data_IF_818573773982
#
_entry.id   IF_818573773982
#
_cell.length_a   1.000
_cell.length_b   1.000
_cell.length_c   1.000
_cell.angle_alpha   90.00
_cell.angle_beta   90.00
_cell.angle_gamma   90.00
#
_symmetry.space_group_name_H-M   'P 1'
#
loop_
_entity.id
_entity.type
_entity.pdbx_description
1 polymer ?
#
# COMPACT_ATOMS: atom_id res chain seq x y z
N UNK A 1 14.91 -16.26 -19.72
CA UNK A 1 14.43 -17.05 -18.47
C UNK A 1 15.17 -17.01 -17.32
N UNK A 2 16.09 -17.53 -17.08
CA UNK A 2 17.12 -17.42 -15.87
C UNK A 2 17.47 -16.20 -15.98
N UNK A 3 18.07 -15.01 -16.43
CA UNK A 3 18.32 -13.76 -16.43
C UNK A 3 17.31 -12.99 -15.78
N UNK A 4 15.92 -12.73 -16.30
CA UNK A 4 14.81 -12.68 -15.86
C UNK A 4 14.36 -13.19 -14.29
N UNK A 5 14.24 -14.43 -14.35
CA UNK A 5 14.14 -14.83 -13.13
C UNK A 5 14.96 -14.12 -11.94
N UNK A 6 16.57 -14.15 -12.19
CA UNK A 6 17.43 -13.30 -10.94
C UNK A 6 17.02 -12.10 -10.55
N UNK A 7 16.89 -11.55 -11.77
CA UNK A 7 16.23 -9.94 -11.70
C UNK A 7 14.94 -9.77 -10.87
N UNK A 8 14.04 -10.40 -11.21
CA UNK A 8 12.58 -10.66 -10.19
C UNK A 8 13.32 -10.77 -8.70
N UNK A 9 13.90 -12.40 -8.35
CA UNK A 9 14.73 -12.43 -7.44
C UNK A 9 15.18 -11.21 -6.46
N UNK A 10 16.29 -10.37 -7.29
CA UNK A 10 16.81 -9.76 -6.67
C UNK A 10 15.66 -8.33 -6.37
N UNK A 11 15.03 -7.94 -6.83
CA UNK A 11 13.67 -6.80 -7.24
C UNK A 11 13.06 -7.24 -5.58
N UNK A 12 12.45 -8.10 -5.42
CA UNK A 12 11.66 -9.00 -4.08
C UNK A 12 12.73 -8.80 -3.05
N UNK A 13 14.18 -9.19 -3.24
CA UNK A 13 15.13 -9.37 -2.41
C UNK A 13 15.51 -7.55 -1.67
N UNK A 14 15.59 -6.98 -2.72
CA UNK A 14 15.85 -5.49 -2.51
C UNK A 14 14.30 -4.68 -1.55
N UNK A 15 13.26 -5.21 -2.34
CA UNK A 15 11.94 -4.96 -1.35
C UNK A 15 11.77 -5.30 -0.31
N UNK A 16 12.04 -6.28 0.55
CA UNK A 16 12.28 -7.19 1.77
C UNK A 16 13.09 -6.27 2.38
N UNK A 17 14.33 -6.04 1.87
CA UNK A 17 15.49 -5.53 2.88
C UNK A 17 15.00 -3.66 3.08
N UNK A 18 14.34 -3.47 2.14
CA UNK A 18 13.77 -2.04 1.97
C UNK A 18 12.62 -1.89 2.88
N UNK A 19 12.04 -2.77 3.47
CA UNK A 19 10.97 -3.10 4.45
C UNK A 19 11.12 -3.35 5.69
N UNK A 20 12.04 -4.10 5.69
CA UNK A 20 12.81 -4.53 7.11
C UNK A 20 13.55 -3.02 7.26
N UNK A 21 14.06 -2.32 6.57
CA UNK A 21 14.47 -1.30 7.11
C UNK A 21 13.75 -0.05 7.93
N UNK A 22 12.51 0.18 6.93
CA UNK A 22 11.18 0.96 7.08
C UNK A 22 10.65 0.61 8.13
N UNK A 23 10.20 -0.68 8.24
CA UNK A 23 9.27 -0.86 9.49
C UNK A 23 9.25 -0.19 10.89
N UNK A 24 10.55 0.05 11.09
CA UNK A 24 11.16 0.88 12.54
C UNK A 24 11.20 1.89 12.50
N UNK A 25 11.55 2.68 11.15
CA UNK A 25 11.96 3.93 11.17
C UNK A 25 10.76 5.22 10.82
N UNK A 26 11.10 6.09 12.20
CA UNK A 26 9.57 7.32 12.82
C UNK A 26 10.01 8.14 11.37
N UNK A 27 10.73 8.22 10.49
CA UNK A 27 10.52 9.19 9.49
C UNK A 27 10.02 8.29 8.27
N UNK A 28 9.65 7.06 8.09
CA UNK A 28 8.82 6.24 7.15
C UNK A 28 7.02 6.15 7.85
N UNK A 29 6.05 6.60 6.53
CA UNK A 29 4.79 6.13 6.58
C UNK A 29 4.61 5.52 5.75
N UNK A 30 4.00 4.33 6.17
CA UNK A 30 3.75 3.72 5.14
C UNK A 30 1.88 3.85 4.65
N UNK A 31 1.49 3.96 3.39
CA UNK A 31 0.02 4.42 2.80
C UNK A 31 -0.17 3.03 1.60
N UNK A 32 -1.49 3.31 2.18
CA UNK A 32 -2.30 1.85 0.85
C UNK A 32 -3.39 2.68 0.06
N UNK A 33 -3.73 2.01 -0.26
CA UNK A 33 -5.00 2.91 -1.79
C UNK A 33 -6.24 2.56 -0.73
N UNK A 34 -6.11 1.15 -0.06
CA UNK A 34 -7.60 0.68 0.80
C UNK A 34 -7.79 1.46 2.11
N UNK A 35 -6.70 2.54 2.46
CA UNK A 35 -6.60 3.48 3.76
C UNK A 35 -6.98 4.55 2.88
N UNK A 36 -6.91 5.03 1.93
CA UNK A 36 -7.72 5.99 1.10
C UNK A 36 -8.74 5.79 0.67
N UNK A 37 -9.50 4.65 0.37
CA UNK A 37 -11.04 4.35 -0.43
C UNK A 37 -11.86 3.68 0.91
N UNK A 38 -11.15 3.69 2.27
CA UNK A 38 -12.00 3.62 3.48
C UNK A 38 -12.29 4.94 4.35
N UNK A 39 -11.53 5.51 4.16
CA UNK A 39 -11.54 7.51 4.67
C UNK A 39 -10.10 8.08 4.49
N UNK A 40 -10.23 8.92 3.13
CA UNK A 40 -9.50 9.65 2.30
C UNK A 40 -9.22 10.96 3.62
N UNK A 41 -10.45 11.14 4.03
CA UNK A 41 -10.23 12.54 5.04
C UNK A 41 -9.21 12.38 6.12
N UNK A 42 -9.28 11.15 6.93
CA UNK A 42 -8.39 10.69 7.75
C UNK A 42 -6.98 10.38 7.53
N UNK A 43 -7.19 9.41 5.57
CA UNK A 43 -6.05 9.45 5.76
C UNK A 43 -4.66 10.07 5.58
N UNK A 44 -5.87 11.42 4.38
CA UNK A 44 -4.92 12.86 4.64
C UNK A 44 -5.10 13.78 5.79
N UNK A 45 -5.57 13.57 6.92
CA UNK A 45 -5.03 13.69 8.42
C UNK A 45 -4.05 13.42 8.83
N UNK A 46 -4.18 11.82 8.34
CA UNK A 46 -2.75 10.96 9.43
C UNK A 46 -1.24 10.97 8.31
N UNK A 47 -1.30 12.11 7.02
CA UNK A 47 -0.32 12.29 6.46
C UNK A 47 0.47 13.50 7.22
N UNK A 48 -0.71 14.50 7.22
CA UNK A 48 -0.49 16.14 7.67
C UNK A 48 0.03 15.55 9.38
N UNK A 49 -0.09 14.72 10.25
CA UNK A 49 0.46 14.45 11.54
C UNK A 49 1.76 13.93 10.80
N UNK A 50 2.04 12.54 10.54
CA UNK A 50 3.20 12.28 10.20
C UNK A 50 4.55 13.52 9.82
N UNK A 51 3.87 14.50 8.67
CA UNK A 51 4.32 15.55 8.51
C UNK A 51 4.76 16.62 9.33
N UNK A 52 4.21 16.80 10.74
CA UNK A 52 4.56 17.39 12.10
C UNK A 52 3.80 18.88 11.36
N UNK A 53 2.58 18.64 10.50
CA UNK A 53 2.26 20.05 10.23
C UNK A 53 1.52 21.01 11.36
N UNK A 54 1.53 22.19 10.97
CA UNK A 54 0.61 22.93 11.91
C UNK A 54 -0.37 23.00 11.82
N UNK A 55 -1.54 23.18 12.74
CA UNK A 55 -3.33 23.50 12.19
C UNK A 55 -3.14 24.31 10.75
N UNK A 56 -2.73 25.41 10.51
CA UNK A 56 -3.22 26.26 9.41
C UNK A 56 -2.40 25.49 8.49
N UNK A 57 -1.34 24.97 7.88
CA UNK A 57 -0.76 24.12 7.21
C UNK A 57 -1.56 22.63 6.68
N UNK A 58 -1.93 21.69 7.57
CA UNK A 58 -2.97 21.05 7.78
C UNK A 58 -4.29 21.17 7.04
N UNK A 59 -4.78 22.32 7.67
CA UNK A 59 -5.87 22.78 6.76
C UNK A 59 -6.10 23.48 5.63
N UNK A 60 -4.56 23.80 5.25
CA UNK A 60 -4.11 24.05 3.87
C UNK A 60 -3.99 22.73 2.87
N UNK A 61 -3.23 21.96 3.57
CA UNK A 61 -3.04 20.76 2.91
C UNK A 61 -4.32 19.98 2.67
N UNK A 62 -5.21 19.95 3.43
CA UNK A 62 -6.72 19.26 3.59
C UNK A 62 -7.24 20.01 1.77
N UNK A 63 -7.40 21.10 2.28
CA UNK A 63 -7.83 21.99 1.10
C UNK A 63 -7.51 21.76 -0.14
N UNK A 64 -5.99 21.15 -0.55
CA UNK A 64 -5.32 21.49 -1.73
C UNK A 64 -5.92 20.29 -2.00
N UNK A 65 -5.43 18.86 -1.29
CA UNK A 65 -5.86 17.36 -1.44
C UNK A 65 -7.61 17.27 -2.09
N UNK A 66 -8.12 17.78 -1.60
CA UNK A 66 -9.81 17.73 -2.03
C UNK A 66 -10.08 18.42 -3.96
N UNK A 67 -8.93 19.56 -3.84
CA UNK A 67 -8.98 20.00 -5.13
C UNK A 67 -7.85 19.59 -6.14
N UNK A 68 -7.02 19.05 -5.69
CA UNK A 68 -6.45 18.04 -6.72
C UNK A 68 -6.89 17.03 -6.52
N UNK A 69 -8.78 16.59 -6.47
CA UNK A 69 -9.17 15.17 -6.43
C UNK A 69 -9.00 14.55 -8.04
N UNK A 70 -7.91 13.67 -8.40
CA UNK A 70 -7.93 13.52 -9.77
C UNK A 70 -8.83 12.19 -10.52
N UNK A 71 -9.97 12.45 -9.78
CA UNK A 71 -11.40 11.54 -10.14
C UNK A 71 -12.23 12.19 -10.62
N UNK A 72 -11.56 13.50 -11.24
CA UNK A 72 -12.76 14.07 -12.87
C UNK A 72 -13.10 13.43 -13.43
N UNK A 73 -14.36 13.46 -14.19
CA UNK A 73 -15.08 12.47 -15.19
C UNK A 73 -14.25 11.78 -15.98
N UNK A 74 -13.02 13.07 -16.54
CA UNK A 74 -12.00 12.34 -17.55
C UNK A 74 -11.01 11.41 -17.35
N UNK A 75 -10.25 11.26 -15.95
CA UNK A 75 -9.74 10.42 -15.75
C UNK A 75 -10.28 9.18 -15.52
N UNK A 76 -11.26 9.10 -15.13
CA UNK A 76 -11.85 7.87 -14.52
C UNK A 76 -11.84 6.52 -15.85
N UNK A 77 -11.51 6.96 -17.37
CA UNK A 77 -11.02 5.46 -17.94
C UNK A 77 -9.41 5.50 -17.84
N UNK A 78 -8.83 6.16 -17.60
CA UNK A 78 -7.18 6.00 -17.56
C UNK A 78 -7.14 5.11 -16.14
N UNK A 79 -7.62 5.36 -14.91
CA UNK A 79 -7.53 4.51 -13.65
C UNK A 79 -8.40 3.06 -14.02
N UNK A 80 -8.37 2.86 -15.51
CA UNK A 80 -8.29 1.00 -15.84
C UNK A 80 -7.49 0.63 -15.40
N UNK A 81 -5.97 1.51 -15.38
CA UNK A 81 -5.01 0.79 -15.45
C UNK A 81 -3.90 0.62 -14.48
N UNK A 82 -4.31 0.78 -13.07
CA UNK A 82 -3.86 0.95 -11.86
C UNK A 82 -4.69 -0.57 -11.50
N UNK A 83 -4.18 -1.48 -12.10
CA UNK A 83 -4.11 -2.76 -11.29
C UNK A 83 -5.99 -3.05 -10.84
N UNK A 84 -6.62 -3.05 -11.57
CA UNK A 84 -7.99 -3.10 -11.11
C UNK A 84 -7.97 -4.70 -11.53
N UNK A 85 -6.98 -5.37 -11.78
CA UNK A 85 -6.98 -6.95 -11.78
C UNK A 85 -7.54 -7.39 -10.39
N UNK A 86 -8.62 -7.55 -10.02
CA UNK A 86 -9.09 -9.01 -9.29
C UNK A 86 -8.27 -9.53 -8.42
N UNK A 87 -8.20 -8.64 -7.16
CA UNK A 87 -7.55 -9.30 -5.86
C UNK A 87 -7.91 -10.99 -5.77
N UNK A 88 -8.98 -11.36 -6.15
CA UNK A 88 -9.60 -12.64 -5.93
C UNK A 88 -10.52 -13.35 -7.18
N UNK A 89 -9.32 -13.36 -8.58
CA UNK A 89 -9.90 -14.40 -9.61
C UNK A 89 -9.32 -15.33 -9.15
N UNK A 90 -10.15 -16.60 -9.19
CA UNK A 90 -9.47 -18.11 -9.01
C UNK A 90 -7.99 -18.36 -9.73
N UNK A 91 -7.87 -17.63 -10.66
CA UNK A 91 -6.52 -17.42 -11.20
C UNK A 91 -5.02 -17.09 -10.31
N UNK A 92 -5.90 -15.94 -9.65
CA UNK A 92 -4.69 -14.79 -9.09
C UNK A 92 -4.56 -16.20 -7.91
N UNK A 93 -5.39 -16.72 -7.22
CA UNK A 93 -4.95 -17.75 -5.88
C UNK A 93 -4.43 -18.83 -6.34
N UNK A 94 -4.68 -19.51 -7.77
CA UNK A 94 -4.21 -20.49 -8.29
C UNK A 94 -2.42 -19.70 -8.26
N UNK A 95 -2.53 -18.75 -8.80
CA UNK A 95 -0.87 -18.47 -9.24
C UNK A 95 -0.38 -18.15 -7.76
N UNK A 96 -1.06 -17.53 -6.76
CA UNK A 96 -0.41 -17.48 -5.55
C UNK A 96 0.33 -18.83 -4.59
N UNK A 97 -0.93 -19.80 -4.61
CA UNK A 97 -0.65 -21.16 -4.21
C UNK A 97 1.08 -21.65 -4.88
N UNK A 98 0.61 -21.58 -6.27
CA UNK A 98 2.27 -22.23 -6.72
C UNK A 98 2.73 -21.40 -6.69
N UNK A 99 3.12 -20.12 -6.60
CA UNK A 99 4.43 -19.39 -6.11
C UNK A 99 4.77 -19.63 -4.82
N UNK A 100 3.90 -19.95 -3.72
CA UNK A 100 4.30 -20.18 -2.27
C UNK A 100 4.56 -21.87 -2.56
N UNK A 101 3.81 -22.62 -2.81
CA UNK A 101 4.00 -24.30 -3.29
C UNK A 101 5.56 -24.35 -3.80
N UNK A 102 6.10 -23.71 -4.57
CA UNK A 102 7.37 -23.88 -5.81
C UNK A 102 8.62 -23.94 -4.45
N UNK A 103 8.64 -22.94 -3.24
CA UNK A 103 9.39 -22.66 -2.43
C UNK A 103 10.29 -21.78 -3.00
N UNK A 104 10.08 -21.13 -4.27
CA UNK A 104 11.21 -19.99 -4.77
C UNK A 104 10.84 -19.45 -3.99
N UNK A 105 9.69 -18.44 -3.66
CA UNK A 105 9.40 -16.89 -3.30
C UNK A 105 8.88 -16.96 -1.94
N UNK A 106 7.90 -18.47 -1.67
CA UNK A 106 6.94 -18.14 -0.49
C UNK A 106 6.84 -17.87 0.50
N UNK A 107 8.15 -18.10 1.31
CA UNK A 107 8.93 -17.15 2.34
C UNK A 107 9.34 -15.98 2.46
N UNK A 108 9.46 -15.36 1.54
CA UNK A 108 9.91 -14.09 1.06
C UNK A 108 8.27 -12.82 1.14
N UNK A 109 7.37 -13.67 -0.34
CA UNK A 109 6.46 -12.93 -0.16
C UNK A 109 5.47 -12.91 1.21
N UNK A 110 5.49 -14.14 1.79
CA UNK A 110 5.13 -14.39 3.14
C UNK A 110 5.85 -13.02 4.33
N UNK A 111 7.11 -12.63 4.48
CA UNK A 111 7.55 -11.89 4.81
C UNK A 111 7.31 -10.48 4.63
N UNK A 112 7.12 -10.57 3.15
CA UNK A 112 6.73 -9.05 2.50
C UNK A 112 5.34 -8.87 3.16
N UNK A 113 5.05 -9.56 2.69
CA UNK A 113 2.74 -9.75 3.24
C UNK A 113 2.90 -9.25 4.90
N UNK A 114 3.63 -9.81 5.93
CA UNK A 114 3.60 -9.64 7.10
C UNK A 114 4.61 -8.22 7.86
N UNK A 115 5.70 -7.70 6.63
CA UNK A 115 6.22 -6.35 6.92
C UNK A 115 5.42 -5.03 6.33
N UNK A 116 4.24 -5.22 5.60
CA UNK A 116 3.75 -4.46 4.34
C UNK A 116 2.73 -4.23 6.28
N UNK A 117 1.87 -5.39 6.54
CA UNK A 117 0.73 -5.32 7.65
C UNK A 117 1.15 -4.41 8.74
N UNK A 118 1.93 -4.44 9.56
CA UNK A 118 3.24 -4.59 10.58
C UNK A 118 3.28 -2.76 10.40
N UNK A 119 3.75 -2.65 9.28
CA UNK A 119 4.18 -1.16 8.48
C UNK A 119 2.96 -0.27 8.68
N UNK A 120 1.73 -1.02 8.67
CA UNK A 120 0.10 -0.65 8.24
C UNK A 120 -0.04 0.13 9.78
N UNK A 121 -0.38 -1.14 10.42
CA UNK A 121 -0.74 -0.75 11.43
C UNK A 121 0.09 0.14 12.37
N UNK A 122 0.78 -0.10 12.86
CA UNK A 122 2.23 0.98 13.03
C UNK A 122 1.66 2.15 12.56
N UNK A 123 1.64 2.55 11.26
CA UNK A 123 0.79 3.88 11.13
C UNK A 123 -0.63 4.17 11.85
N UNK A 124 -1.20 3.22 12.19
CA UNK A 124 -2.74 3.57 13.22
C UNK A 124 -2.33 4.36 14.35
N UNK A 125 -1.08 3.19 14.79
CA UNK A 125 -0.53 3.58 16.17
C UNK A 125 -0.10 4.86 16.38
N UNK A 126 0.82 4.98 15.80
CA UNK A 126 1.09 6.58 15.87
C UNK A 126 0.78 7.79 15.37
N UNK A 127 0.22 7.22 14.34
CA UNK A 127 -0.04 8.64 13.77
C UNK A 127 -2.13 8.67 13.34
N UNK A 128 -2.18 7.73 13.75
CA UNK A 128 -4.24 7.51 13.51
C UNK A 128 -4.42 7.11 12.19
N UNK A 129 -3.78 6.36 11.21
CA UNK A 129 -4.11 6.48 9.81
C UNK A 129 -5.67 5.31 10.01
N UNK A 130 -6.46 5.14 8.86
CA UNK A 130 -7.21 4.16 9.22
C UNK A 130 -7.11 3.13 9.02
N UNK A 131 -7.70 1.71 9.31
CA UNK A 131 -7.35 0.80 8.90
C UNK A 131 -7.60 0.33 7.60
N UNK A 132 -7.21 -0.70 6.83
CA UNK A 132 -8.05 -1.12 5.58
C UNK A 132 -9.01 -1.54 5.61
N UNK A 133 -10.80 -1.64 5.24
CA UNK A 133 -11.47 -2.40 5.39
C UNK A 133 -11.67 -3.43 4.72
N UNK A 134 -11.07 -4.54 4.78
CA UNK A 134 -11.75 -5.37 3.97
C UNK A 134 -12.99 -5.46 3.52
N UNK A 135 -13.07 -5.20 1.84
CA UNK A 135 -14.00 -5.43 1.29
C UNK A 135 -15.06 -6.06 1.39
N UNK A 136 -15.56 -6.51 2.06
CA UNK A 136 -16.55 -7.71 2.06
C UNK A 136 -17.07 -7.72 0.43
N UNK A 137 -16.68 -8.94 -0.38
CA UNK A 137 -17.23 -8.48 -1.56
C UNK A 137 -19.16 -8.87 -1.97
N UNK A 138 -19.66 -8.09 -2.64
CA UNK A 138 -20.97 -8.57 -2.81
C UNK A 138 -20.74 -9.88 -3.90
#
# INVERSE_FOLDING_TARGET
>A
VQLEFRNQRLTLQTMLANMQNWRDDPKVLSLSLGQFESDYKKTIRCIGEFLRLSEAQASSFLASAQRHDLGGRKNARQRGHSTRTRYRKEANLALQKVLIDSGAFGNQLEAITSLYHDSLDRGTQLYGCPIEVERAAP
#
